data_IF_523876818167
#
_entry.id   IF_523876818167
#
_cell.length_a   1.000
_cell.length_b   1.000
_cell.length_c   1.000
_cell.angle_alpha   90.00
_cell.angle_beta   90.00
_cell.angle_gamma   90.00
#
_symmetry.space_group_name_H-M   'P 1'
#
loop_
_entity.id
_entity.type
_entity.pdbx_description
1 polymer ?
#
# COMPACT_ATOMS: atom_id res chain seq x y z
N UNK A 1 11.39 -16.28 10.87
CA UNK A 1 13.04 -16.90 10.64
C UNK A 1 12.12 -18.06 9.34
N UNK A 2 11.99 -17.70 8.25
CA UNK A 2 11.43 -19.09 7.10
C UNK A 2 12.52 -20.03 7.37
N UNK A 3 12.61 -21.07 7.76
CA UNK A 3 13.25 -22.20 7.33
C UNK A 3 13.54 -22.20 5.65
N UNK A 4 15.02 -22.45 5.82
CA UNK A 4 15.61 -22.62 3.85
C UNK A 4 14.69 -23.97 3.68
N UNK A 5 14.24 -24.19 2.73
CA UNK A 5 13.99 -25.42 1.99
C UNK A 5 14.96 -26.38 1.72
N UNK A 6 15.26 -26.92 2.94
CA UNK A 6 16.74 -27.69 3.07
C UNK A 6 17.25 -28.82 1.52
N UNK A 7 16.03 -28.48 0.79
CA UNK A 7 16.33 -29.90 -0.49
C UNK A 7 15.42 -29.22 -1.84
N UNK A 8 16.14 -29.40 -2.91
CA UNK A 8 14.92 -29.01 -4.22
C UNK A 8 14.26 -30.26 -4.25
N UNK A 9 13.11 -29.61 -4.73
CA UNK A 9 11.48 -30.42 -5.08
C UNK A 9 11.98 -31.11 -6.50
N UNK A 10 12.36 -32.20 -6.54
CA UNK A 10 12.03 -33.07 -7.86
C UNK A 10 10.86 -33.21 -8.37
N UNK A 11 10.88 -33.00 -9.87
CA UNK A 11 9.74 -32.79 -10.35
C UNK A 11 10.13 -33.77 -11.31
N UNK A 12 9.36 -35.35 -11.17
CA UNK A 12 9.28 -36.03 -12.36
C UNK A 12 8.24 -35.74 -13.48
N UNK A 13 8.33 -35.68 -14.79
CA UNK A 13 6.82 -35.69 -15.69
C UNK A 13 7.06 -36.84 -15.48
N UNK A 14 5.39 -37.54 -15.45
CA UNK A 14 4.64 -38.40 -15.62
C UNK A 14 4.42 -38.80 -17.17
N UNK A 15 4.38 -37.93 -17.98
CA UNK A 15 4.03 -38.06 -19.32
C UNK A 15 4.39 -36.64 -19.96
N UNK A 16 3.94 -36.96 -21.17
CA UNK A 16 4.24 -35.81 -22.42
C UNK A 16 2.94 -34.60 -21.77
N UNK A 17 3.95 -33.06 -21.93
CA UNK A 17 2.75 -31.99 -21.47
C UNK A 17 1.54 -31.91 -22.84
N UNK A 18 0.10 -32.04 -22.30
CA UNK A 18 -1.23 -31.84 -23.32
C UNK A 18 -1.54 -30.42 -23.17
N UNK A 19 -1.86 -29.86 -24.50
CA UNK A 19 -2.46 -28.77 -24.17
C UNK A 19 -3.74 -28.56 -24.12
N UNK A 20 -3.83 -27.69 -23.57
CA UNK A 20 -5.44 -27.08 -23.16
C UNK A 20 -5.80 -26.44 -23.94
N UNK A 21 -7.65 -26.42 -24.26
CA UNK A 21 -8.09 -25.78 -25.17
C UNK A 21 -8.85 -24.52 -24.22
N UNK A 22 -8.84 -23.45 -25.08
CA UNK A 22 -8.81 -22.01 -23.85
C UNK A 22 -10.42 -22.17 -23.13
N UNK A 23 -11.32 -23.21 -23.86
CA UNK A 23 -12.42 -23.37 -22.64
C UNK A 23 -12.21 -24.06 -21.55
N UNK A 24 -10.97 -25.01 -21.82
CA UNK A 24 -10.45 -26.43 -20.90
C UNK A 24 -9.61 -25.06 -19.89
N UNK A 25 -8.76 -24.27 -19.98
CA UNK A 25 -8.41 -23.20 -19.37
C UNK A 25 -8.97 -22.39 -18.33
N UNK A 26 -9.89 -21.84 -19.38
CA UNK A 26 -10.78 -21.39 -18.69
C UNK A 26 -11.67 -21.71 -17.29
N UNK A 27 -11.91 -22.82 -17.81
CA UNK A 27 -12.91 -24.04 -16.80
C UNK A 27 -11.72 -24.01 -15.39
N UNK A 28 -10.54 -24.50 -15.84
CA UNK A 28 -9.71 -24.61 -14.59
C UNK A 28 -9.35 -23.82 -13.79
N UNK A 29 -9.00 -22.30 -14.71
CA UNK A 29 -8.29 -21.32 -13.61
C UNK A 29 -9.75 -20.97 -12.81
N UNK A 30 -10.91 -20.47 -13.29
CA UNK A 30 -12.32 -20.77 -12.69
C UNK A 30 -12.44 -20.81 -11.36
N UNK A 31 -11.90 -22.74 -11.05
CA UNK A 31 -12.22 -23.35 -10.04
C UNK A 31 -10.88 -23.58 -9.64
N UNK A 32 -9.59 -23.01 -9.96
CA UNK A 32 -8.54 -22.42 -9.06
C UNK A 32 -8.28 -21.38 -8.37
N UNK A 33 -9.11 -20.92 -9.15
CA UNK A 33 -9.12 -19.08 -8.45
C UNK A 33 -10.25 -18.98 -6.76
N UNK A 34 -10.85 -20.01 -6.80
CA UNK A 34 -11.69 -20.15 -5.45
C UNK A 34 -11.09 -20.87 -4.94
N UNK A 35 -10.00 -21.16 -5.09
CA UNK A 35 -8.72 -21.68 -3.44
C UNK A 35 -8.09 -20.75 -3.61
N UNK A 36 -7.95 -19.78 -4.17
CA UNK A 36 -6.31 -19.00 -3.22
C UNK A 36 -6.85 -18.29 -2.37
N UNK A 37 -5.95 -17.28 -1.84
CA UNK A 37 -6.09 -16.38 -0.89
C UNK A 37 -5.99 -15.25 -1.89
N UNK A 38 -6.52 -13.94 -1.42
CA UNK A 38 -6.31 -12.91 -1.76
C UNK A 38 -4.98 -12.31 -1.83
N UNK A 39 -4.54 -12.25 -3.04
CA UNK A 39 -2.96 -11.61 -3.62
C UNK A 39 -2.81 -11.23 -5.16
N UNK A 40 -1.32 -10.46 -5.23
CA UNK A 40 -1.67 -10.08 -6.45
C UNK A 40 -1.33 -11.03 -7.83
N UNK A 41 -0.81 -12.12 -7.20
CA UNK A 41 -0.88 -13.20 -8.32
C UNK A 41 -2.44 -13.89 -8.70
N UNK A 42 -3.36 -14.03 -7.81
CA UNK A 42 -4.51 -14.02 -7.75
C UNK A 42 -5.19 -13.15 -8.60
N UNK A 43 -5.07 -11.83 -8.39
CA UNK A 43 -5.65 -10.57 -9.41
C UNK A 43 -5.20 -10.99 -10.68
N UNK A 44 -4.24 -11.08 -10.59
CA UNK A 44 -3.35 -11.38 -12.49
C UNK A 44 -3.84 -12.15 -13.03
N UNK A 45 -4.70 -13.87 -12.37
CA UNK A 45 -4.76 -15.12 -12.70
C UNK A 45 -6.57 -14.50 -12.99
N UNK A 46 -7.10 -13.51 -12.11
CA UNK A 46 -8.76 -13.58 -11.99
C UNK A 46 -8.91 -12.56 -13.45
N UNK A 47 -7.82 -11.64 -13.54
CA UNK A 47 -7.95 -10.92 -15.50
C UNK A 47 -7.80 -11.71 -16.67
N UNK A 48 -6.67 -12.92 -16.61
CA UNK A 48 -6.66 -13.67 -17.63
C UNK A 48 -7.50 -14.20 -17.93
N UNK A 49 -8.24 -15.14 -16.58
CA UNK A 49 -9.58 -15.97 -16.46
C UNK A 49 -10.84 -15.34 -17.18
N UNK A 50 -11.02 -13.91 -16.51
CA UNK A 50 -11.38 -12.71 -17.77
C UNK A 50 -11.73 -12.60 -19.30
N UNK A 51 -10.10 -12.43 -19.29
CA UNK A 51 -9.95 -12.21 -20.88
C UNK A 51 -10.25 -13.41 -21.23
N UNK A 52 -9.98 -14.58 -21.04
CA UNK A 52 -10.16 -15.83 -21.75
C UNK A 52 -11.60 -16.44 -21.73
N UNK A 53 -12.55 -16.08 -20.56
CA UNK A 53 -13.99 -15.95 -20.03
C UNK A 53 -14.57 -15.10 -21.71
N UNK A 54 -13.86 -13.84 -21.82
CA UNK A 54 -14.64 -12.92 -22.90
C UNK A 54 -14.49 -14.22 -24.42
N UNK A 55 -13.06 -14.21 -24.92
CA UNK A 55 -12.36 -15.32 -25.86
C UNK A 55 -13.05 -16.20 -25.88
N UNK A 56 -13.92 -17.22 -25.10
CA UNK A 56 -14.94 -18.01 -24.66
C UNK A 56 -16.26 -18.29 -25.08
N UNK A 57 -16.49 -16.42 -24.98
CA UNK A 57 -17.91 -16.57 -25.36
C UNK A 57 -18.44 -16.87 -23.76
N UNK A 58 -17.96 -17.31 -22.30
CA UNK A 58 -18.27 -17.46 -21.14
C UNK A 58 -18.75 -16.22 -20.37
N UNK A 59 -18.10 -15.34 -20.90
CA UNK A 59 -18.30 -13.94 -20.12
C UNK A 59 -18.60 -12.88 -20.59
N UNK A 60 -19.55 -12.12 -21.06
CA UNK A 60 -20.06 -10.98 -21.68
C UNK A 60 -18.68 -9.51 -21.28
N UNK A 61 -18.22 -9.29 -22.79
CA UNK A 61 -17.21 -8.39 -22.53
C UNK A 61 -17.70 -7.49 -21.20
N UNK A 62 -18.52 -6.58 -20.78
CA UNK A 62 -19.26 -5.95 -20.34
C UNK A 62 -19.27 -5.78 -18.70
N UNK A 63 -19.27 -7.54 -18.16
CA UNK A 63 -19.00 -7.85 -17.05
C UNK A 63 -17.28 -8.44 -16.90
N UNK A 64 -16.65 -8.13 -17.78
CA UNK A 64 -15.12 -8.39 -17.47
C UNK A 64 -14.86 -7.13 -17.26
N UNK A 65 -15.14 -5.85 -18.13
CA UNK A 65 -15.12 -4.46 -17.72
C UNK A 65 -15.55 -4.32 -16.41
N UNK A 66 -16.69 -4.77 -16.01
CA UNK A 66 -17.59 -4.46 -14.11
C UNK A 66 -16.78 -4.56 -13.34
N UNK A 67 -16.10 -6.07 -13.44
CA UNK A 67 -15.09 -6.60 -12.45
C UNK A 67 -14.07 -6.28 -12.40
N UNK A 68 -13.35 -5.44 -13.38
CA UNK A 68 -11.91 -4.75 -13.38
C UNK A 68 -11.94 -3.49 -12.85
N UNK A 69 -13.18 -3.12 -13.15
CA UNK A 69 -13.99 -1.19 -12.64
C UNK A 69 -13.80 -1.51 -10.70
N UNK A 70 -14.61 -2.96 -10.26
CA UNK A 70 -14.71 -3.11 -9.20
C UNK A 70 -13.12 -3.25 -8.13
N UNK A 71 -12.66 -3.81 -8.87
CA UNK A 71 -11.52 -4.09 -8.45
C UNK A 71 -10.39 -2.82 -8.01
N UNK A 72 -10.44 -2.23 -9.22
CA UNK A 72 -9.86 -0.65 -9.29
C UNK A 72 -10.35 0.06 -7.83
N UNK A 73 -11.81 0.05 -8.00
CA UNK A 73 -12.31 0.80 -6.76
C UNK A 73 -12.28 0.04 -5.39
N UNK A 74 -12.13 -1.09 -4.79
CA UNK A 74 -11.32 -1.63 -3.64
C UNK A 74 -10.17 -1.12 -3.35
N UNK A 75 -9.04 -1.83 -4.41
CA UNK A 75 -7.76 -0.56 -4.43
C UNK A 75 -7.83 0.79 -3.88
N UNK A 76 -8.74 1.72 -4.74
CA UNK A 76 -8.59 2.84 -4.25
C UNK A 76 -9.25 3.33 -2.89
N UNK A 77 -10.27 2.27 -2.68
CA UNK A 77 -11.16 2.34 -0.86
C UNK A 77 -9.72 1.82 -0.17
N UNK A 78 -9.01 0.85 -0.03
CA UNK A 78 -7.78 0.43 0.45
C UNK A 78 -6.56 1.47 0.82
N UNK A 79 -6.57 2.14 -0.61
CA UNK A 79 -5.32 3.13 0.16
C UNK A 79 -5.97 4.64 0.45
N UNK A 80 -7.45 5.12 0.23
CA UNK A 80 -7.82 5.87 1.14
C UNK A 80 -7.66 5.61 2.59
N UNK A 81 -8.08 4.27 3.05
CA UNK A 81 -8.23 4.48 4.40
C UNK A 81 -6.86 4.15 5.10
N UNK A 82 -5.89 4.10 4.07
CA UNK A 82 -4.69 4.09 4.72
C UNK A 82 -3.66 5.46 4.73
N UNK A 83 -4.33 6.29 4.14
CA UNK A 83 -3.81 7.55 4.41
C UNK A 83 -5.04 8.16 5.54
N UNK A 84 -6.17 7.86 5.45
CA UNK A 84 -6.95 8.05 6.78
C UNK A 84 -6.45 8.06 7.96
N UNK A 85 -5.76 6.71 7.79
CA UNK A 85 -4.97 6.26 9.03
C UNK A 85 -3.66 6.94 9.25
N UNK A 86 -2.85 7.18 8.47
CA UNK A 86 -1.72 7.86 8.33
C UNK A 86 -1.87 9.15 8.99
N UNK A 87 -2.96 9.92 8.40
CA UNK A 87 -3.57 11.30 9.01
C UNK A 87 -3.72 11.21 10.29
N UNK A 88 -4.38 10.23 10.67
CA UNK A 88 -5.30 10.28 12.40
C UNK A 88 -3.83 10.23 13.54
N UNK A 89 -3.03 9.09 12.49
CA UNK A 89 -1.49 8.68 13.54
C UNK A 89 -0.79 10.04 13.92
N UNK A 90 -0.87 11.29 12.55
CA UNK A 90 -0.14 12.08 13.08
C UNK A 90 -0.72 13.10 13.28
N UNK A 91 -2.18 13.21 13.83
CA UNK A 91 -2.64 14.09 14.50
C UNK A 91 -2.75 13.81 15.72
N UNK A 92 -2.76 12.93 16.14
CA UNK A 92 -2.41 12.01 17.44
C UNK A 92 -1.07 12.44 18.06
N UNK A 93 -0.12 12.43 17.31
CA UNK A 93 1.57 12.42 17.48
C UNK A 93 1.74 13.96 17.71
N UNK A 94 1.30 14.74 17.15
CA UNK A 94 0.76 16.20 17.25
C UNK A 94 0.64 16.89 17.83
N UNK A 95 -0.66 16.19 18.50
CA UNK A 95 -1.18 16.95 19.84
C UNK A 95 -0.95 16.06 21.70
N UNK A 96 -0.03 14.84 21.12
CA UNK A 96 0.99 14.21 22.06
C UNK A 96 2.21 15.08 22.36
N UNK A 97 2.42 15.75 21.25
CA UNK A 97 3.79 16.50 21.48
C UNK A 97 3.46 17.88 21.96
N UNK A 98 2.22 18.94 21.65
CA UNK A 98 1.53 19.76 22.08
C UNK A 98 1.52 19.69 23.58
N UNK A 99 0.93 18.78 24.08
CA UNK A 99 0.90 18.26 25.89
C UNK A 99 1.78 17.50 26.21
N UNK A 100 3.25 17.61 26.51
CA UNK A 100 4.21 17.40 26.46
C UNK A 100 5.21 18.87 26.62
N UNK A 101 5.01 19.85 25.21
CA UNK A 101 5.48 20.84 25.82
C UNK A 101 4.22 21.94 26.55
N UNK A 102 3.41 21.45 27.05
CA UNK A 102 2.65 21.83 27.61
C UNK A 102 3.05 22.27 29.15
N UNK A 103 3.01 20.74 29.59
CA UNK A 103 3.86 19.81 30.61
C UNK A 103 5.04 20.59 30.28
N UNK A 104 5.73 20.83 29.95
CA UNK A 104 7.24 21.66 30.06
C UNK A 104 7.18 23.04 30.23
N UNK A 105 6.53 23.93 30.24
CA UNK A 105 6.39 25.06 30.20
C UNK A 105 5.50 24.95 32.15
N UNK A 106 4.94 24.43 31.85
CA UNK A 106 4.51 24.36 33.54
C UNK A 106 5.48 23.98 34.45
N UNK A 107 6.44 22.78 33.90
CA UNK A 107 7.39 22.35 35.06
C UNK A 107 8.42 23.43 35.14
N UNK A 108 8.80 23.98 34.14
CA UNK A 108 9.61 25.58 34.08
C UNK A 108 8.84 26.61 34.91
N UNK A 109 8.15 26.93 34.82
CA UNK A 109 7.34 27.75 35.55
C UNK A 109 6.94 27.34 37.07
N UNK A 110 7.70 26.09 37.78
CA UNK A 110 7.59 25.88 39.15
C UNK A 110 9.57 26.26 39.42
N UNK A 111 10.53 26.92 38.51
CA UNK A 111 12.18 27.73 38.91
C UNK A 111 12.14 28.54 38.17
N UNK A 112 10.89 29.96 38.58
CA UNK A 112 10.80 31.36 38.57
C UNK A 112 11.61 31.54 40.15
N UNK A 113 12.89 31.99 40.34
CA UNK A 113 13.72 32.71 41.18
C UNK A 113 14.83 33.09 40.20
N UNK A 114 15.15 34.38 39.59
CA UNK A 114 16.32 34.99 39.61
C UNK A 114 16.47 35.23 37.95
N UNK A 115 16.13 36.05 37.28
CA UNK A 115 16.81 37.61 37.06
C UNK A 115 16.46 37.75 35.55
N UNK A 116 16.15 39.14 35.43
CA UNK A 116 15.32 39.42 34.37
C UNK A 116 16.38 40.07 33.30
N UNK A 117 16.35 40.55 31.84
CA UNK A 117 16.53 41.55 30.60
C UNK A 117 15.68 41.66 29.97
N UNK A 118 14.92 42.92 29.34
CA UNK A 118 15.25 43.56 28.62
C UNK A 118 14.38 43.09 27.07
N UNK A 119 13.53 43.93 26.44
CA UNK A 119 12.70 43.89 25.06
C UNK A 119 12.71 44.71 23.97
N UNK A 120 13.60 44.15 23.13
CA UNK A 120 13.18 44.91 21.70
C UNK A 120 13.93 44.23 20.43
N UNK A 121 13.14 43.82 19.50
CA UNK A 121 13.59 43.64 18.47
C UNK A 121 12.73 43.23 16.96
N UNK A 122 11.73 43.58 16.45
CA UNK A 122 10.82 43.76 15.74
C UNK A 122 11.44 43.34 14.07
N UNK A 123 11.53 42.18 13.54
CA UNK A 123 11.75 41.78 12.30
C UNK A 123 10.29 41.32 11.68
N UNK A 124 9.70 41.11 11.18
CA UNK A 124 8.44 40.48 10.51
C UNK A 124 9.26 40.03 9.47
N UNK A 125 9.01 38.59 9.93
CA UNK A 125 9.20 37.37 8.85
C UNK A 125 7.66 37.01 7.69
N UNK A 126 7.03 37.21 6.80
CA UNK A 126 6.06 37.23 6.56
C UNK A 126 5.25 35.82 6.46
N UNK A 127 4.11 35.47 6.90
CA UNK A 127 3.10 34.64 6.05
C UNK A 127 3.21 34.43 5.33
N UNK A 128 4.07 33.33 4.64
CA UNK A 128 4.18 32.36 3.56
C UNK A 128 3.17 31.64 4.16
N UNK A 129 1.80 31.68 3.38
CA UNK A 129 1.08 30.74 3.11
C UNK A 129 1.60 29.82 2.59
N UNK A 130 1.73 28.87 2.66
CA UNK A 130 1.98 27.55 1.60
C UNK A 130 0.95 26.96 1.46
N UNK A 131 0.11 27.61 0.42
CA UNK A 131 -0.84 27.59 -0.18
C UNK A 131 -0.64 25.96 -0.32
N UNK A 132 -1.46 25.25 -0.24
CA UNK A 132 -2.17 23.73 -0.33
C UNK A 132 -1.38 23.46 -1.98
N UNK A 133 -0.17 22.92 -1.77
CA UNK A 133 0.63 22.25 -2.87
C UNK A 133 -0.39 20.73 -2.84
N UNK A 134 -0.70 20.98 -3.86
CA UNK A 134 -1.55 19.64 -4.45
C UNK A 134 -0.07 18.21 -4.05
N UNK A 135 0.33 17.66 -3.03
CA UNK A 135 1.17 16.50 -2.90
C UNK A 135 1.33 15.59 -3.58
N UNK A 136 1.16 16.10 -5.05
CA UNK A 136 0.88 15.11 -6.27
C UNK A 136 2.74 14.42 -6.22
N UNK A 137 3.26 14.37 -5.13
CA UNK A 137 4.52 13.44 -4.97
C UNK A 137 4.50 12.31 -4.26
N UNK A 138 3.44 11.38 -4.50
CA UNK A 138 3.23 10.13 -4.34
C UNK A 138 4.43 9.56 -5.95
N UNK A 139 5.40 9.63 -5.25
CA UNK A 139 6.45 8.91 -5.88
C UNK A 139 6.23 7.20 -5.83
N UNK A 140 6.22 6.43 -7.38
CA UNK A 140 5.93 5.19 -6.86
C UNK A 140 6.90 4.15 -5.91
N UNK A 141 6.12 4.19 -5.26
CA UNK A 141 6.32 3.05 -3.73
C UNK A 141 7.46 1.87 -4.39
N UNK A 142 8.66 1.97 -4.92
CA UNK A 142 9.56 0.99 -4.87
C UNK A 142 10.11 0.54 -4.14
N UNK A 143 9.32 0.02 -2.90
CA UNK A 143 9.77 -0.72 -2.23
C UNK A 143 9.40 -2.04 -2.22
N UNK A 144 9.27 -2.36 -3.68
CA UNK A 144 9.75 -3.72 -4.11
C UNK A 144 11.10 -3.79 -4.89
N UNK A 145 12.22 -3.66 -4.31
CA UNK A 145 13.31 -3.83 -4.82
C UNK A 145 14.68 -3.58 -4.40
N UNK A 146 14.88 -3.00 -3.14
CA UNK A 146 16.04 -3.23 -2.49
C UNK A 146 16.12 -4.80 -0.96
N UNK A 147 17.11 -5.62 -2.34
CA UNK A 147 17.50 -6.71 -1.27
C UNK A 147 18.47 -7.76 -2.32
N UNK A 148 18.91 -6.45 -3.25
CA UNK A 148 20.41 -7.42 -4.10
C UNK A 148 21.23 -6.09 -3.76
N UNK A 149 22.17 -6.35 -3.13
CA UNK A 149 23.88 -5.75 -3.26
C UNK A 149 23.91 -5.71 -1.71
N UNK A 150 24.65 -6.73 -1.39
CA UNK A 150 26.09 -6.52 -0.88
C UNK A 150 26.05 -8.10 -0.04
N UNK A 151 26.96 -9.02 -0.87
CA UNK A 151 27.47 -10.48 0.22
C UNK A 151 28.68 -10.75 -1.12
N UNK A 152 29.80 -9.66 -1.11
CA UNK A 152 31.14 -10.41 -1.91
C UNK A 152 31.51 -10.61 -0.37
#
# INVERSE_FOLDING_TARGET
MDKPLNSPLLIEPIGRPTKLSPAATFSHLQNFLVALPPSPSRTQLERLADALGVETGAIAPSEGERREAERIAARNAARAERRAKREAERIAAEAEEAAKLEQQLEEDDEEEEEDGEAFEGDETMGDIEYGDVPDDEDEPDNREGKDAEDDE
#
